data_IF_162281497092
#
_entry.id   IF_162281497092
#
_cell.length_a   1.000
_cell.length_b   1.000
_cell.length_c   1.000
_cell.angle_alpha   90.00
_cell.angle_beta   90.00
_cell.angle_gamma   90.00
#
_symmetry.space_group_name_H-M   'P 1'
#
loop_
_entity.id
_entity.type
_entity.pdbx_description
1 polymer ?
#
# COMPACT_ATOMS: atom_id res chain seq x y z
N UNK A 1 -19.03 20.64 -38.09
CA UNK A 1 -19.33 19.18 -38.25
C UNK A 1 -19.48 18.32 -37.25
N UNK A 2 -20.48 18.06 -36.56
CA UNK A 2 -20.65 17.05 -35.39
C UNK A 2 -19.54 16.49 -34.46
N UNK A 3 -19.19 16.25 -33.51
CA UNK A 3 -18.91 15.11 -32.51
C UNK A 3 -18.36 15.88 -30.95
N UNK A 4 -19.31 15.53 -30.21
CA UNK A 4 -19.98 15.62 -29.28
C UNK A 4 -20.18 15.81 -27.80
N UNK A 5 -21.20 16.47 -27.85
CA UNK A 5 -21.65 16.86 -26.19
C UNK A 5 -21.53 15.70 -25.15
N UNK A 6 -20.40 15.63 -24.33
CA UNK A 6 -20.15 14.81 -23.40
C UNK A 6 -21.25 14.46 -22.54
N UNK A 7 -22.24 13.18 -22.36
CA UNK A 7 -23.03 12.73 -21.51
C UNK A 7 -22.82 13.06 -20.23
N UNK A 8 -23.45 14.13 -19.49
CA UNK A 8 -23.06 14.74 -18.30
C UNK A 8 -24.06 12.93 -17.39
N UNK A 9 -23.07 12.56 -16.97
CA UNK A 9 -23.01 11.40 -15.59
C UNK A 9 -23.80 11.83 -14.88
N UNK A 10 -25.13 11.87 -14.43
CA UNK A 10 -26.00 12.51 -13.22
C UNK A 10 -25.65 11.32 -12.46
N UNK A 11 -25.09 10.80 -11.03
CA UNK A 11 -26.11 10.01 -10.44
C UNK A 11 -26.86 9.91 -9.39
N UNK A 12 -27.83 9.16 -8.92
CA UNK A 12 -28.92 9.05 -8.66
C UNK A 12 -29.74 10.02 -7.40
N UNK A 13 -28.56 11.45 -6.77
CA UNK A 13 -28.74 12.11 -5.80
C UNK A 13 -28.47 13.16 -6.78
N UNK A 14 -28.53 13.68 -8.11
CA UNK A 14 -28.44 14.64 -8.74
C UNK A 14 -27.08 15.51 -8.55
N UNK A 15 -26.46 14.89 -8.60
CA UNK A 15 -25.21 15.72 -8.58
C UNK A 15 -24.46 15.41 -9.60
N UNK A 16 -24.04 16.30 -10.23
CA UNK A 16 -23.15 16.53 -11.27
C UNK A 16 -21.57 16.78 -11.18
N UNK A 17 -21.34 15.58 -11.26
CA UNK A 17 -19.41 15.63 -11.71
C UNK A 17 -18.86 16.69 -12.17
N UNK A 18 -18.39 17.29 -11.40
CA UNK A 18 -17.34 18.11 -11.96
C UNK A 18 -16.39 17.59 -12.94
N UNK A 19 -16.07 18.07 -14.33
CA UNK A 19 -15.02 18.01 -15.04
C UNK A 19 -14.20 18.98 -14.80
N UNK A 20 -12.72 18.34 -14.34
CA UNK A 20 -11.83 18.89 -14.19
C UNK A 20 -10.58 18.59 -14.77
N UNK A 21 -10.00 19.06 -15.31
CA UNK A 21 -8.98 19.16 -15.93
C UNK A 21 -7.67 18.96 -15.39
N UNK A 22 -7.21 17.92 -14.80
CA UNK A 22 -5.88 17.43 -14.36
C UNK A 22 -4.73 17.18 -14.99
N UNK A 23 -3.37 18.05 -14.93
CA UNK A 23 -2.67 17.79 -15.65
C UNK A 23 -1.26 16.61 -14.72
N UNK A 24 -0.94 15.76 -15.71
CA UNK A 24 -0.75 14.77 -15.19
C UNK A 24 1.07 14.78 -15.74
N UNK A 25 1.81 14.75 -14.48
CA UNK A 25 3.51 15.14 -15.07
C UNK A 25 3.66 13.57 -15.40
N UNK A 26 4.91 14.10 -16.71
CA UNK A 26 5.73 12.73 -17.38
C UNK A 26 6.47 12.50 -16.48
N UNK A 27 6.46 11.05 -16.36
CA UNK A 27 7.42 10.28 -16.31
C UNK A 27 8.57 10.84 -15.74
N UNK A 28 9.88 10.74 -15.54
CA UNK A 28 11.29 11.29 -15.40
C UNK A 28 12.00 10.07 -15.27
N UNK A 29 12.07 8.81 -14.70
CA UNK A 29 12.65 7.76 -14.59
C UNK A 29 13.13 7.65 -13.27
N UNK A 30 13.30 8.51 -12.22
CA UNK A 30 13.81 8.80 -11.26
C UNK A 30 11.93 8.09 -10.50
N UNK A 31 10.91 7.74 -11.29
CA UNK A 31 9.97 7.46 -10.21
C UNK A 31 10.59 5.71 -9.24
N UNK A 32 9.70 6.18 -7.77
CA UNK A 32 9.83 4.75 -6.94
C UNK A 32 9.08 3.68 -7.82
N UNK A 33 9.90 2.61 -7.50
CA UNK A 33 9.61 1.61 -8.45
C UNK A 33 9.64 0.37 -7.93
N UNK A 34 9.24 -0.37 -7.74
CA UNK A 34 9.62 -2.47 -7.28
C UNK A 34 10.84 -2.39 -8.23
N UNK A 35 11.63 -3.76 -7.45
CA UNK A 35 12.75 -3.85 -7.99
C UNK A 35 12.52 -5.00 -9.09
N UNK A 36 13.24 -5.32 -9.79
CA UNK A 36 12.83 -6.05 -11.11
C UNK A 36 12.91 -7.42 -10.43
N UNK A 37 13.77 -7.82 -9.73
CA UNK A 37 13.76 -9.32 -8.84
C UNK A 37 12.81 -9.36 -7.77
N UNK A 38 11.97 -9.90 -7.75
CA UNK A 38 11.05 -10.22 -6.75
C UNK A 38 11.23 -10.97 -5.60
N UNK A 39 12.41 -11.35 -5.76
CA UNK A 39 13.01 -12.34 -4.28
C UNK A 39 13.89 -11.13 -3.46
N UNK A 40 14.36 -10.28 -3.68
CA UNK A 40 14.37 -9.20 -2.93
C UNK A 40 13.75 -8.78 -1.86
N UNK A 41 14.19 -8.43 -0.45
CA UNK A 41 13.70 -8.44 0.73
C UNK A 41 12.99 -6.94 0.22
N UNK A 42 11.75 -6.33 0.71
CA UNK A 42 11.09 -4.93 0.00
C UNK A 42 10.98 -4.08 2.65
N UNK A 43 11.37 -3.12 2.29
CA UNK A 43 11.46 -2.50 3.50
C UNK A 43 10.62 -0.93 3.32
N UNK A 44 9.13 -1.00 3.65
CA UNK A 44 8.98 0.06 2.76
C UNK A 44 8.31 0.88 3.96
N UNK A 45 8.61 2.37 4.52
CA UNK A 45 8.20 3.02 5.45
C UNK A 45 7.65 4.30 4.86
N UNK A 46 6.54 4.37 5.28
CA UNK A 46 5.34 5.18 5.05
C UNK A 46 4.91 5.78 6.00
N UNK A 47 4.58 6.76 6.58
CA UNK A 47 3.77 7.30 7.82
C UNK A 47 2.39 7.82 7.19
N UNK A 48 1.79 7.85 7.58
CA UNK A 48 0.46 9.14 7.31
C UNK A 48 0.34 9.04 5.75
N UNK A 49 0.32 9.77 4.82
CA UNK A 49 -0.43 9.92 3.57
C UNK A 49 1.12 9.24 3.09
N UNK A 50 2.05 8.84 2.83
CA UNK A 50 3.40 8.95 2.72
C UNK A 50 3.14 6.91 2.55
N UNK A 51 2.02 5.84 3.43
CA UNK A 51 1.47 4.61 2.59
C UNK A 51 1.11 4.54 1.17
N UNK A 52 0.69 5.62 0.61
CA UNK A 52 -0.08 5.93 -0.87
C UNK A 52 0.48 5.04 -1.52
N UNK A 53 2.00 5.57 -2.28
CA UNK A 53 2.68 4.53 -3.23
C UNK A 53 2.68 2.98 -2.45
N UNK A 54 3.15 2.78 -0.97
CA UNK A 54 3.03 1.57 -0.52
C UNK A 54 1.86 0.02 -1.19
N UNK A 55 0.55 0.95 -0.83
CA UNK A 55 -0.81 0.35 -1.23
C UNK A 55 -0.32 -0.32 -2.48
N UNK A 56 0.06 0.69 -3.56
CA UNK A 56 -0.15 0.89 -4.96
C UNK A 56 0.68 -0.79 -5.21
N UNK A 57 2.24 -0.64 -4.30
CA UNK A 57 2.95 -1.74 -4.29
C UNK A 57 2.23 -2.98 -3.82
N UNK A 58 1.67 -3.41 -3.02
CA UNK A 58 0.87 -4.34 -2.06
C UNK A 58 0.08 -4.84 -3.37
N UNK A 59 -0.83 -3.80 -3.55
CA UNK A 59 -1.99 -4.61 -4.68
C UNK A 59 -1.16 -5.03 -6.01
N UNK A 60 -0.09 -4.33 -6.22
CA UNK A 60 0.77 -5.46 -7.40
C UNK A 60 1.08 -6.81 -7.13
N UNK A 61 1.84 -6.56 -5.99
CA UNK A 61 2.36 -7.88 -5.46
C UNK A 61 1.64 -9.22 -5.00
N UNK A 62 0.25 -8.40 -4.92
CA UNK A 62 -0.46 -9.48 -4.38
C UNK A 62 -0.78 -10.25 -5.81
N UNK A 63 -1.09 -9.31 -6.71
CA UNK A 63 -1.75 -9.84 -8.44
C UNK A 63 -0.64 -10.71 -8.79
N UNK A 64 0.61 -10.51 -9.06
CA UNK A 64 1.48 -11.34 -9.30
C UNK A 64 1.94 -12.62 -8.64
N UNK A 65 2.21 -12.26 -7.19
CA UNK A 65 1.89 -13.87 -6.18
C UNK A 65 0.56 -14.58 -6.57
N UNK A 66 -0.92 -13.67 -6.46
CA UNK A 66 -1.86 -14.83 -7.19
C UNK A 66 -1.64 -15.30 -8.17
N UNK A 67 -1.54 -14.45 -9.62
CA UNK A 67 -0.81 -15.70 -11.15
C UNK A 67 0.16 -16.40 -10.94
N UNK A 68 1.29 -16.12 -9.75
CA UNK A 68 2.55 -17.36 -9.38
C UNK A 68 1.61 -18.35 -8.70
N UNK A 69 0.74 -18.30 -8.17
CA UNK A 69 -0.20 -19.16 -7.07
C UNK A 69 -0.76 -20.32 -8.32
N UNK A 70 -1.37 -19.11 -9.37
CA UNK A 70 -2.38 -20.13 -10.05
C UNK A 70 -1.13 -21.03 -11.25
N UNK A 71 0.22 -20.50 -11.50
CA UNK A 71 0.92 -21.40 -12.05
C UNK A 71 1.56 -22.29 -11.39
N UNK A 72 1.29 -22.73 -10.05
CA UNK A 72 1.88 -23.65 -9.47
C UNK A 72 3.37 -23.01 -8.44
N UNK A 73 3.78 -22.12 -8.85
CA UNK A 73 4.81 -21.80 -8.25
C UNK A 73 5.01 -21.22 -6.57
N UNK A 74 6.04 -21.93 -6.35
CA UNK A 74 5.99 -22.11 -4.54
C UNK A 74 6.40 -20.24 -4.32
N UNK A 75 5.29 -19.84 -3.58
CA UNK A 75 6.01 -18.24 -3.62
C UNK A 75 7.42 -17.72 -2.66
N UNK A 76 7.30 -18.57 -1.65
CA UNK A 76 8.16 -18.38 -0.72
C UNK A 76 9.77 -18.72 -1.25
N UNK A 77 9.76 -19.01 -2.29
CA UNK A 77 11.22 -18.96 -3.65
C UNK A 77 11.10 -18.07 -4.55
N UNK A 78 10.04 -17.36 -4.94
CA UNK A 78 9.25 -16.25 -5.59
C UNK A 78 9.74 -15.14 -5.56
N UNK A 79 9.07 -15.34 -3.99
CA UNK A 79 9.19 -13.74 -3.65
C UNK A 79 9.77 -13.49 -1.82
N UNK A 80 10.68 -11.89 -2.22
CA UNK A 80 11.18 -11.77 -0.79
C UNK A 80 9.96 -11.63 0.37
N UNK A 81 10.76 -11.34 1.35
CA UNK A 81 9.95 -10.67 2.28
C UNK A 81 9.43 -9.34 2.15
N UNK A 82 8.49 -8.76 2.80
CA UNK A 82 7.82 -7.42 2.92
C UNK A 82 7.21 -7.04 3.73
N UNK A 83 7.97 -5.82 4.47
CA UNK A 83 7.90 -5.67 5.72
C UNK A 83 7.66 -4.09 5.47
N UNK A 84 6.54 -3.35 6.19
CA UNK A 84 5.55 -1.69 6.38
C UNK A 84 5.95 -1.20 7.34
N UNK A 85 6.42 -0.55 7.46
CA UNK A 85 6.23 0.69 8.54
C UNK A 85 5.66 1.51 8.33
N UNK A 86 4.22 1.82 9.27
CA UNK A 86 3.54 2.58 8.98
C UNK A 86 3.05 3.03 10.16
N UNK A 87 2.65 4.58 10.30
CA UNK A 87 2.81 5.12 11.74
C UNK A 87 1.88 7.05 11.14
N UNK A 88 0.84 7.27 12.07
CA UNK A 88 0.02 8.34 12.52
C UNK A 88 -0.16 8.74 14.07
N UNK A 89 -1.35 9.96 14.18
CA UNK A 89 -1.23 10.11 15.52
C UNK A 89 -2.37 9.30 16.20
N UNK A 90 -3.23 8.82 15.84
CA UNK A 90 -4.38 8.14 16.34
C UNK A 90 -4.48 6.91 15.58
N UNK A 91 -4.84 5.59 16.52
CA UNK A 91 -5.45 4.18 15.51
C UNK A 91 -6.50 4.76 14.94
N UNK A 92 -7.46 5.05 16.09
CA UNK A 92 -8.76 5.44 15.52
C UNK A 92 -8.76 6.82 14.72
N UNK A 93 -9.19 7.09 13.74
CA UNK A 93 -9.57 7.90 12.68
C UNK A 93 -8.30 8.27 11.57
N UNK A 94 -6.87 8.30 12.35
CA UNK A 94 -5.92 8.30 11.25
C UNK A 94 -5.10 7.03 10.86
N UNK A 95 -5.24 5.74 10.97
CA UNK A 95 -5.08 4.60 10.28
C UNK A 95 -5.40 4.38 8.89
N UNK A 96 -4.86 5.33 8.12
CA UNK A 96 -5.15 4.61 6.74
C UNK A 96 -4.98 3.34 6.14
N UNK A 97 -6.02 2.85 5.35
CA UNK A 97 -6.25 1.88 5.21
C UNK A 97 -5.91 0.79 5.92
N UNK A 98 -6.38 0.39 7.36
CA UNK A 98 -6.53 -0.46 8.10
C UNK A 98 -6.82 -1.92 8.12
N UNK A 99 -8.11 -2.15 7.49
CA UNK A 99 -8.75 -3.34 6.71
C UNK A 99 -8.15 -3.85 5.57
N UNK A 100 -7.10 -3.28 4.79
CA UNK A 100 -6.31 -2.97 3.81
C UNK A 100 -5.66 -4.01 4.00
N UNK A 101 -4.48 -3.25 4.56
CA UNK A 101 -3.00 -3.26 5.17
C UNK A 101 -3.10 -4.81 6.34
N UNK A 102 -4.26 -5.12 6.92
CA UNK A 102 -4.65 -5.81 7.70
C UNK A 102 -4.71 -7.34 6.94
N UNK A 103 -5.45 -7.63 5.79
CA UNK A 103 -5.56 -8.36 4.71
C UNK A 103 -4.50 -8.51 4.19
N UNK A 104 -3.78 -7.77 3.86
CA UNK A 104 -2.30 -7.88 3.20
C UNK A 104 -1.33 -8.45 3.43
N UNK A 105 -1.07 -8.36 5.44
CA UNK A 105 -0.77 -9.09 6.24
C UNK A 105 -0.63 -10.94 6.18
N UNK A 106 -2.55 -11.09 6.35
CA UNK A 106 -3.24 -12.03 6.70
C UNK A 106 -3.09 -13.06 5.31
N UNK A 107 -3.13 -12.51 3.98
CA UNK A 107 -2.62 -13.19 3.18
C UNK A 107 -1.10 -13.68 2.39
N UNK A 108 -0.31 -12.51 3.16
CA UNK A 108 1.29 -13.16 3.33
C UNK A 108 1.99 -12.01 2.56
N UNK A 109 0.98 -10.88 1.80
CA UNK A 109 1.62 -10.31 0.53
C UNK A 109 2.49 -9.52 0.95
N UNK A 110 2.28 -8.76 2.58
CA UNK A 110 3.11 -8.51 3.47
C UNK A 110 3.21 -9.61 4.59
N UNK A 111 4.32 -9.51 5.01
CA UNK A 111 5.22 -10.68 5.75
C UNK A 111 4.97 -9.66 7.59
N UNK A 112 5.28 -8.66 7.33
CA UNK A 112 4.95 -7.82 8.40
C UNK A 112 4.78 -6.51 8.73
N UNK A 113 3.50 -5.96 8.97
CA UNK A 113 3.14 -4.57 9.44
C UNK A 113 3.36 -4.15 11.21
N UNK A 114 4.08 -3.15 10.90
CA UNK A 114 4.69 -2.25 11.99
C UNK A 114 3.85 -1.40 12.17
N UNK A 115 3.32 -0.65 13.30
CA UNK A 115 2.58 0.25 13.50
C UNK A 115 3.35 1.63 14.65
N UNK A 116 2.66 2.41 14.24
CA UNK A 116 3.32 3.18 15.48
C UNK A 116 2.32 4.40 15.66
N UNK A 117 1.85 4.33 16.28
CA UNK A 117 0.80 5.81 17.07
C UNK A 117 1.80 7.22 18.40
N UNK A 118 1.53 7.87 17.69
CA UNK A 118 2.09 8.90 18.36
C UNK A 118 1.23 10.08 19.61
N UNK A 119 0.23 9.24 19.26
CA UNK A 119 -0.41 10.14 20.53
C UNK A 119 -1.71 9.34 20.82
N UNK A 120 -1.62 8.25 20.42
CA UNK A 120 -2.39 7.11 21.46
C UNK A 120 -1.94 7.16 22.86
N UNK A 121 -2.48 6.83 23.70
CA UNK A 121 -2.43 6.68 25.56
C UNK A 121 -1.81 5.66 25.08
N UNK A 122 -0.19 5.94 25.63
CA UNK A 122 0.63 4.79 26.18
C UNK A 122 0.39 4.15 27.55
N UNK A 123 -0.45 3.26 27.29
CA UNK A 123 -0.35 1.95 28.45
C UNK A 123 1.35 1.83 28.61
N UNK A 124 1.62 1.77 29.78
CA UNK A 124 2.98 1.87 30.21
C UNK A 124 3.83 0.18 30.14
N UNK A 125 2.39 -0.34 29.85
CA UNK A 125 2.93 -2.10 29.26
C UNK A 125 3.08 -2.31 28.02
N UNK A 126 2.67 -1.55 27.32
CA UNK A 126 2.93 -1.87 25.69
C UNK A 126 3.45 -0.76 24.85
N UNK A 127 4.64 -0.17 25.53
CA UNK A 127 5.92 0.10 24.83
C UNK A 127 6.52 -0.96 24.15
N UNK A 128 6.30 -1.35 23.01
CA UNK A 128 6.98 -2.24 22.71
C UNK A 128 8.33 -2.38 22.75
N UNK A 129 9.00 -3.34 23.31
CA UNK A 129 10.05 -4.30 23.18
C UNK A 129 10.81 -3.57 21.87
N UNK A 130 11.84 -3.02 21.30
CA UNK A 130 12.74 -2.69 20.17
C UNK A 130 13.64 -3.99 19.75
N UNK A 131 13.06 -4.71 18.96
CA UNK A 131 13.45 -6.06 18.76
C UNK A 131 13.90 -5.38 16.93
N UNK A 132 15.41 -5.43 17.25
CA UNK A 132 16.32 -5.34 15.83
C UNK A 132 16.13 -6.88 15.10
N UNK A 133 15.21 -5.92 13.76
CA UNK A 133 14.80 -7.22 12.70
C UNK A 133 16.18 -7.29 11.83
N UNK A 134 16.73 -8.24 12.38
CA UNK A 134 18.14 -8.51 11.45
C UNK A 134 17.56 -9.07 10.12
N UNK A 135 17.36 -8.46 9.00
CA UNK A 135 17.04 -8.95 7.54
C UNK A 135 18.76 -9.43 6.97
N UNK A 136 18.29 -10.55 6.80
CA UNK A 136 19.75 -11.46 6.24
C UNK A 136 19.36 -11.11 4.92
N UNK A 137 20.45 -10.21 4.48
CA UNK A 137 20.96 -9.69 3.11
C UNK A 137 22.51 -10.79 2.73
#
# INVERSE_FOLDING_TARGET
MLASMGEEFIDAGGWVKPAVRVYRRRPTGNELRLPTDLTAPLLLVGPGTGVAPFIAFLQHLRALRADARARGVELARAFGETHLFFGCQHRVGDFLFDEELETFEADGTLTRLHTAFSRDAIDSASAGEWRSVRLNV
#
